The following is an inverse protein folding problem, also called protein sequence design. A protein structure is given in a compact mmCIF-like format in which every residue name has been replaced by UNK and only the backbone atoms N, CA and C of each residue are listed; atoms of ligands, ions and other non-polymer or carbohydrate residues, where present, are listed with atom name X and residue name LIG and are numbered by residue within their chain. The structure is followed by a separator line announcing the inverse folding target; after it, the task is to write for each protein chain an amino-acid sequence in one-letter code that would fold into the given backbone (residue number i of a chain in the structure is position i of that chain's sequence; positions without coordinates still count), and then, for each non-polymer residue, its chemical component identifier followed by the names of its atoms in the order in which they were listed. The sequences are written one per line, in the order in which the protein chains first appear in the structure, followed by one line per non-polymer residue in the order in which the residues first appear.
data_IF_126407960222
#
_entry.id   IF_126407960222
#
_cell.length_a   1.000
_cell.length_b   1.000
_cell.length_c   1.000
_cell.angle_alpha   90.00
_cell.angle_beta   90.00
_cell.angle_gamma   90.00
#
_symmetry.space_group_name_H-M   'P 1'
#
loop_
_entity.id
_entity.type
_entity.pdbx_description
1 polymer ?
#
# COMPACT_ATOMS: atom_id res chain seq x y z
N UNK A 1 5.45 12.21 -27.77
CA UNK A 1 4.55 13.24 -27.08
C UNK A 1 4.15 12.10 -25.75
N UNK A 2 4.79 12.46 -24.41
CA UNK A 2 4.70 11.73 -23.35
C UNK A 2 3.03 12.13 -22.46
N UNK A 3 1.91 11.34 -22.37
CA UNK A 3 0.95 11.01 -22.26
C UNK A 3 0.69 11.10 -20.88
N UNK A 4 1.43 9.74 -20.45
CA UNK A 4 1.31 9.02 -18.98
C UNK A 4 2.49 9.36 -18.47
N UNK A 5 2.54 9.62 -17.16
CA UNK A 5 4.22 9.41 -16.27
C UNK A 5 3.34 8.72 -15.44
N UNK A 6 3.45 7.22 -14.80
CA UNK A 6 3.65 7.46 -12.79
C UNK A 6 5.18 7.04 -12.18
N UNK A 7 4.44 7.47 -11.41
CA UNK A 7 5.44 7.74 -10.31
C UNK A 7 5.88 6.27 -8.94
N UNK A 8 6.97 5.68 -8.63
CA UNK A 8 6.31 4.83 -7.23
C UNK A 8 6.46 5.59 -6.34
N UNK A 9 6.59 5.56 -5.05
CA UNK A 9 6.41 6.52 -4.13
C UNK A 9 8.05 6.36 -3.32
N UNK A 10 7.98 4.98 -2.62
CA UNK A 10 8.82 4.51 -1.78
C UNK A 10 10.38 4.79 -1.70
N UNK A 11 11.44 5.86 -1.85
CA UNK A 11 12.32 6.15 -2.83
C UNK A 11 12.67 6.95 -3.91
N UNK A 12 11.43 6.92 -4.34
CA UNK A 12 10.80 7.39 -5.53
C UNK A 12 10.53 9.12 -5.38
N UNK A 13 9.35 9.14 -5.30
CA UNK A 13 8.19 10.82 -4.77
C UNK A 13 8.80 11.25 -2.91
N UNK A 14 9.08 9.62 -2.44
CA UNK A 14 9.37 10.21 -1.19
C UNK A 14 10.80 9.90 -0.58
N UNK A 15 10.87 11.39 0.21
CA UNK A 15 11.80 11.25 0.94
C UNK A 15 12.57 10.07 2.02
N UNK A 16 13.49 9.96 2.82
CA UNK A 16 13.37 9.19 3.98
C UNK A 16 12.62 9.76 4.91
N UNK A 17 11.84 10.87 5.17
CA UNK A 17 11.29 11.37 6.12
C UNK A 17 9.49 11.03 5.75
N UNK A 18 9.32 10.47 4.35
CA UNK A 18 8.14 10.23 3.65
C UNK A 18 7.53 11.44 3.26
N UNK A 19 8.01 12.53 3.01
CA UNK A 19 7.98 13.57 2.50
C UNK A 19 8.07 13.85 0.96
N UNK A 20 6.89 14.65 0.55
CA UNK A 20 7.72 15.12 -1.01
C UNK A 20 7.52 16.51 -0.96
N UNK A 21 8.57 16.89 -1.45
CA UNK A 21 8.64 18.14 -1.60
C UNK A 21 7.78 19.19 -2.09
N UNK A 22 7.54 20.47 -1.74
CA UNK A 22 6.44 21.14 -2.73
C UNK A 22 6.74 21.79 -4.11
N UNK A 23 8.77 21.20 -4.39
CA UNK A 23 9.20 22.01 -5.65
C UNK A 23 8.24 20.83 -6.48
N UNK A 24 8.43 19.30 -6.37
CA UNK A 24 8.84 17.98 -6.89
C UNK A 24 6.84 18.36 -6.90
N UNK A 25 6.20 18.50 -5.68
CA UNK A 25 4.46 18.74 -6.29
C UNK A 25 3.99 19.75 -7.07
N UNK A 26 4.88 21.42 -7.43
CA UNK A 26 4.19 21.73 -8.21
C UNK A 26 4.39 21.03 -9.66
N UNK A 27 5.89 20.75 -9.77
CA UNK A 27 5.66 20.50 -11.05
C UNK A 27 5.08 19.34 -11.20
N UNK A 28 4.71 18.27 -10.78
CA UNK A 28 3.38 17.30 -10.74
C UNK A 28 2.00 17.86 -11.34
N UNK A 29 1.80 18.76 -10.57
CA UNK A 29 0.78 19.22 -11.22
C UNK A 29 0.77 20.18 -12.17
N UNK A 30 1.69 21.12 -12.69
CA UNK A 30 2.25 21.45 -13.78
C UNK A 30 2.01 20.65 -15.15
N UNK A 31 2.46 19.60 -14.71
CA UNK A 31 2.38 18.19 -15.84
C UNK A 31 1.33 17.99 -15.97
N UNK A 32 0.20 17.33 -14.91
CA UNK A 32 -1.25 17.33 -14.88
C UNK A 32 -2.34 18.74 -15.67
N UNK A 33 -1.99 20.25 -15.18
CA UNK A 33 -2.60 20.79 -16.06
C UNK A 33 -2.16 21.22 -17.52
N UNK A 34 -0.92 20.84 -18.36
CA UNK A 34 -0.83 20.39 -19.45
C UNK A 34 -1.12 19.02 -20.12
N UNK A 35 -2.21 18.28 -19.48
CA UNK A 35 -2.88 17.48 -19.76
C UNK A 35 -1.90 15.61 -19.96
N UNK A 36 -1.41 15.77 -18.90
CA UNK A 36 -0.62 14.81 -19.20
C UNK A 36 -0.95 14.15 -17.53
N UNK A 37 -1.61 12.73 -18.07
CA UNK A 37 -1.91 11.80 -16.94
C UNK A 37 -0.74 11.17 -16.01
N UNK A 38 -0.55 11.82 -14.61
CA UNK A 38 -0.22 10.84 -13.34
C UNK A 38 -0.79 10.21 -12.77
N UNK A 39 0.11 8.94 -12.31
CA UNK A 39 0.08 8.03 -11.58
C UNK A 39 0.76 7.33 -10.52
N UNK A 40 0.46 7.03 -9.69
CA UNK A 40 1.33 6.37 -8.72
C UNK A 40 1.30 4.82 -8.59
N UNK A 41 2.16 4.09 -8.62
CA UNK A 41 2.41 2.63 -8.78
C UNK A 41 3.40 2.38 -7.86
N UNK A 42 2.67 1.79 -6.67
CA UNK A 42 4.03 1.23 -5.38
C UNK A 42 2.86 0.07 -4.84
N UNK A 43 3.69 -0.72 -4.04
CA UNK A 43 3.65 -1.48 -3.12
C UNK A 43 2.62 -1.37 -1.83
N UNK A 44 2.48 -0.32 -1.62
CA UNK A 44 1.31 0.12 -0.31
C UNK A 44 0.06 -0.24 -0.83
N UNK A 45 -0.82 -0.63 0.32
CA UNK A 45 -2.07 -0.24 0.59
C UNK A 45 -2.88 0.71 -0.23
N UNK A 46 -4.26 0.88 -1.10
CA UNK A 46 -5.05 2.03 -1.50
C UNK A 46 -4.98 3.10 -0.10
N UNK A 47 -5.31 2.35 0.58
CA UNK A 47 -6.28 3.04 1.99
C UNK A 47 -4.78 3.96 3.19
N UNK A 48 -3.62 3.70 2.32
CA UNK A 48 -2.63 4.33 2.91
C UNK A 48 -1.99 5.56 2.10
N UNK A 49 -2.04 5.88 1.00
CA UNK A 49 -2.33 6.92 0.25
C UNK A 49 -2.99 8.33 0.24
N UNK A 50 -3.93 8.07 1.04
CA UNK A 50 -5.23 9.17 1.19
C UNK A 50 -4.33 10.38 0.76
N UNK A 51 -3.55 10.79 2.00
CA UNK A 51 -2.16 12.46 1.90
C UNK A 51 -1.82 12.80 0.66
N UNK A 52 -1.00 11.27 -0.14
CA UNK A 52 -0.51 11.67 -1.11
C UNK A 52 -1.07 11.82 -2.79
N UNK A 53 -2.61 11.21 -2.89
CA UNK A 53 -3.15 11.54 -3.68
C UNK A 53 -3.96 13.02 -4.00
N UNK A 54 -4.39 13.72 -2.25
CA UNK A 54 -4.55 14.98 -2.22
C UNK A 54 -3.94 15.62 -2.61
N UNK A 55 -2.36 15.05 -2.16
CA UNK A 55 -1.18 16.55 -1.87
C UNK A 55 -0.68 16.97 -3.52
N UNK A 56 -0.93 15.61 -4.30
CA UNK A 56 -0.27 15.97 -5.66
C UNK A 56 -1.62 16.00 -6.61
N UNK A 57 -3.05 15.94 -6.04
CA UNK A 57 -4.60 16.25 -6.85
C UNK A 57 -4.82 15.70 -7.86
N UNK A 58 -4.44 14.32 -7.55
CA UNK A 58 -4.89 12.82 -8.64
C UNK A 58 -5.99 13.41 -9.23
N UNK A 59 -7.02 13.58 -8.28
CA UNK A 59 -8.54 12.66 -7.85
C UNK A 59 -9.02 14.42 -8.86
N UNK A 60 -8.56 15.30 -8.57
CA UNK A 60 -8.90 16.45 -9.70
C UNK A 60 -8.50 16.69 -11.03
N UNK A 61 -7.27 16.09 -11.42
CA UNK A 61 -6.91 15.44 -12.89
C UNK A 61 -6.80 14.18 -13.53
N UNK A 62 -7.66 13.88 -12.82
CA UNK A 62 -8.09 12.26 -13.42
C UNK A 62 -7.09 11.34 -13.37
N UNK A 63 -6.35 11.24 -12.48
CA UNK A 63 -5.10 10.49 -12.46
C UNK A 63 -5.34 8.94 -12.11
N UNK A 64 -4.31 8.32 -11.91
CA UNK A 64 -4.53 6.92 -11.14
C UNK A 64 -3.99 6.13 -10.25
N UNK A 65 -3.95 5.43 -9.52
CA UNK A 65 -3.05 4.43 -8.75
C UNK A 65 -3.13 3.29 -8.78
N UNK A 66 -2.06 2.24 -8.86
CA UNK A 66 -1.97 1.14 -9.12
C UNK A 66 -1.37 0.77 -7.64
N UNK A 67 -2.11 0.12 -6.44
CA UNK A 67 -1.87 -0.25 -5.30
C UNK A 67 -1.60 -1.87 -4.96
N UNK A 68 -1.21 -2.28 -3.80
CA UNK A 68 -0.66 -3.39 -3.68
C UNK A 68 0.22 -4.12 -5.02
N UNK A 69 1.47 -3.42 -5.69
CA UNK A 69 2.31 -4.10 -6.52
C UNK A 69 0.68 -4.53 -8.27
N UNK A 70 0.16 -3.35 -7.88
CA UNK A 70 -0.47 -3.86 -9.07
C UNK A 70 -2.27 -4.65 -8.83
N UNK A 71 -2.37 -5.12 -8.01
CA UNK A 71 -3.35 -6.04 -7.65
C UNK A 71 -4.48 -5.18 -7.88
N UNK A 72 -4.68 -3.64 -7.22
CA UNK A 72 -5.83 -3.23 -7.48
C UNK A 72 -5.46 -1.63 -7.76
N UNK A 73 -6.40 -1.25 -9.14
CA UNK A 73 -6.10 -0.21 -9.71
C UNK A 73 -7.14 0.63 -9.18
N UNK A 74 -7.11 2.18 -9.09
CA UNK A 74 -7.92 2.97 -8.77
C UNK A 74 -7.44 4.24 -9.91
N UNK A 75 -8.82 4.39 -10.98
CA UNK A 75 -9.11 5.25 -11.81
C UNK A 75 -9.91 6.22 -11.44
N UNK A 76 -9.15 7.77 -11.81
CA UNK A 76 -10.60 8.72 -11.44
C UNK A 76 -10.68 9.41 -11.79
N UNK A 77 -10.37 9.08 -13.43
CA UNK A 77 -11.27 9.76 -14.66
C UNK A 77 -12.75 9.24 -14.54
N UNK A 78 -13.36 7.66 -14.46
CA UNK A 78 -14.17 7.05 -14.34
C UNK A 78 -14.80 6.98 -13.29
N UNK A 79 -14.15 6.84 -12.04
CA UNK A 79 -14.14 6.19 -11.14
C UNK A 79 -13.88 4.57 -10.63
N UNK A 80 -13.79 3.63 -11.75
CA UNK A 80 -13.42 2.96 -11.40
C UNK A 80 -12.05 2.08 -10.80
N UNK A 81 -12.61 1.11 -10.06
CA UNK A 81 -11.74 0.54 -8.99
C UNK A 81 -11.97 -0.77 -9.90
N UNK A 82 -10.60 -1.67 -10.22
CA UNK A 82 -10.43 -2.59 -10.38
C UNK A 82 -9.66 -3.57 -9.73
N UNK A 83 -10.12 -4.40 -9.49
CA UNK A 83 -8.79 -5.87 -8.44
C UNK A 83 -9.22 -7.08 -9.38
N UNK A 84 -7.65 -7.16 -9.75
CA UNK A 84 -7.50 -8.63 -10.48
C UNK A 84 -7.64 -9.85 -9.47
N UNK A 85 -6.97 -9.97 -8.42
CA UNK A 85 -6.89 -11.32 -8.09
C UNK A 85 -6.66 -11.30 -6.77
N UNK A 86 -7.35 -11.83 -5.69
CA UNK A 86 -7.42 -12.43 -4.28
C UNK A 86 -7.07 -13.58 -3.85
N UNK A 87 -6.20 -13.63 -2.80
CA UNK A 87 -6.07 -15.19 -2.39
C UNK A 87 -7.55 -14.96 -1.64
N UNK A 88 -7.92 -16.92 -1.47
CA UNK A 88 -8.77 -17.63 -1.20
C UNK A 88 -8.46 -17.47 0.24
N UNK A 89 -9.47 -17.79 0.88
CA UNK A 89 -9.48 -18.46 2.48
C UNK A 89 -8.66 -19.67 2.89
N UNK A 90 -8.99 -20.40 2.07
CA UNK A 90 -8.20 -21.94 2.10
C UNK A 90 -6.65 -21.70 1.36
N UNK A 91 -6.42 -20.79 0.82
CA UNK A 91 -4.80 -20.58 0.06
C UNK A 91 -4.18 -19.48 1.20
N UNK A 92 -5.22 -18.93 1.69
CA UNK A 92 -4.01 -18.19 2.93
C UNK A 92 -3.98 -19.39 4.27
N UNK A 93 -5.03 -19.91 4.31
CA UNK A 93 -4.87 -21.14 5.72
C UNK A 93 -3.85 -22.15 5.30
N UNK A 94 -3.18 -22.33 3.97
CA UNK A 94 -2.19 -22.98 3.88
C UNK A 94 -0.99 -22.57 3.41
N UNK A 95 -0.92 -20.84 3.14
CA UNK A 95 0.28 -20.45 3.31
C UNK A 95 0.72 -20.04 4.59
N UNK A 96 -0.24 -19.36 5.61
CA UNK A 96 -0.02 -19.57 7.25
C UNK A 96 0.60 -20.70 7.31
N UNK A 97 -0.11 -21.84 7.29
CA UNK A 97 0.49 -23.16 8.22
C UNK A 97 1.70 -23.53 7.50
N UNK A 98 2.01 -23.15 6.08
CA UNK A 98 3.71 -23.56 5.89
C UNK A 98 4.58 -22.29 6.33
N UNK A 99 4.30 -21.01 6.11
CA UNK A 99 5.11 -20.46 6.95
C UNK A 99 5.34 -20.36 8.26
N UNK A 100 4.65 -21.20 8.81
CA UNK A 100 4.51 -21.40 10.91
C UNK A 100 5.63 -22.59 10.76
N UNK A 101 6.10 -23.37 10.06
CA UNK A 101 6.54 -24.79 9.97
C UNK A 101 8.39 -23.93 9.65
N UNK A 102 8.45 -23.41 8.75
CA UNK A 102 9.63 -22.51 8.68
C UNK A 102 9.95 -21.69 9.79
N UNK A 103 9.30 -20.96 10.76
CA UNK A 103 9.02 -19.64 12.11
C UNK A 103 9.43 -18.80 11.33
N UNK A 104 8.46 -18.18 10.64
CA UNK A 104 7.75 -17.16 9.32
C UNK A 104 7.00 -16.63 10.04
N UNK A 105 6.87 -15.31 10.35
CA UNK A 105 6.04 -14.34 10.64
C UNK A 105 5.08 -13.90 9.13
N UNK A 106 3.63 -14.43 9.16
CA UNK A 106 2.58 -13.99 8.03
C UNK A 106 2.05 -12.75 8.24
N UNK A 107 1.96 -11.59 7.95
CA UNK A 107 0.89 -10.59 7.47
C UNK A 107 -0.29 -10.85 6.53
N UNK A 108 -1.20 -11.05 7.06
CA UNK A 108 -2.61 -11.27 5.62
C UNK A 108 -3.24 -9.54 6.24
N UNK A 109 -3.15 -9.15 4.97
CA UNK A 109 -4.62 -7.77 4.89
C UNK A 109 -5.82 -8.37 4.20
N UNK A 110 -6.33 -8.16 5.31
CA UNK A 110 -7.87 -8.28 5.29
C UNK A 110 -8.79 -6.87 6.00
N UNK A 111 -9.69 -6.44 5.61
CA UNK A 111 -11.24 -5.59 6.26
C UNK A 111 -9.99 -4.30 6.46
N UNK A 112 -9.14 -3.97 6.03
CA UNK A 112 -8.45 -2.63 6.35
C UNK A 112 -7.91 -2.76 7.25
N UNK A 113 -7.08 -3.30 7.65
CA UNK A 113 -6.11 -3.92 8.25
C UNK A 113 -5.15 -5.39 7.82
N UNK A 114 -4.01 -4.88 9.07
CA UNK A 114 -2.93 -6.10 8.54
C UNK A 114 -3.55 -6.94 10.09
N UNK A 115 -3.24 -8.66 10.16
CA UNK A 115 -3.51 -9.63 11.13
C UNK A 115 -2.19 -10.52 10.83
N UNK A 116 -1.76 -10.70 11.88
CA UNK A 116 -0.35 -11.20 12.11
C UNK A 116 -0.61 -12.75 12.44
N UNK A 117 0.18 -13.64 12.19
CA UNK A 117 0.47 -14.70 12.00
C UNK A 117 1.45 -15.67 12.31
N UNK A 118 2.07 -16.48 13.37
CA UNK A 118 3.03 -17.15 13.95
C UNK A 118 3.84 -16.21 14.53
N UNK A 119 3.51 -15.42 15.28
CA UNK A 119 4.16 -14.96 16.08
C UNK A 119 3.23 -14.64 17.75
N UNK A 120 4.04 -14.79 18.83
CA UNK A 120 3.66 -14.71 20.28
C UNK A 120 3.64 -13.39 20.42
N UNK A 121 2.96 -12.84 21.45
CA UNK A 121 3.36 -11.50 22.00
C UNK A 121 3.97 -11.01 22.90
N UNK A 122 4.69 -12.39 23.62
CA UNK A 122 5.56 -12.08 24.00
C UNK A 122 7.16 -11.27 22.95
N UNK A 123 7.27 -11.98 21.34
CA UNK A 123 8.23 -11.77 20.93
C UNK A 123 7.94 -10.43 19.74
N UNK A 124 6.56 -10.27 20.21
CA UNK A 124 6.21 -8.69 19.89
C UNK A 124 6.94 -7.68 20.74
N UNK A 125 6.52 -7.49 21.32
CA UNK A 125 7.47 -7.02 22.79
C UNK A 125 8.79 -7.24 22.65
N UNK A 126 9.65 -7.98 22.73
CA UNK A 126 10.64 -8.21 22.87
C UNK A 126 12.21 -7.54 21.73
N UNK A 127 10.97 -8.03 20.53
CA UNK A 127 11.60 -7.38 18.92
C UNK A 127 11.96 -6.22 18.59
N UNK A 128 11.35 -4.64 19.04
CA UNK A 128 11.09 -3.66 18.11
C UNK A 128 10.27 -3.85 16.70
N UNK A 129 9.62 -5.23 16.86
CA UNK A 129 8.73 -5.13 15.76
C UNK A 129 8.30 -4.22 14.69
N UNK A 130 7.76 -3.32 15.69
CA UNK A 130 7.37 -2.01 15.42
C UNK A 130 8.15 -1.04 15.07
N UNK A 131 9.50 -1.07 14.93
CA UNK A 131 10.88 -0.45 14.56
C UNK A 131 10.88 -0.42 12.69
N UNK A 132 10.61 -1.07 11.94
CA UNK A 132 10.16 -1.24 10.53
C UNK A 132 9.45 -0.60 10.33
N UNK A 133 9.25 0.42 9.88
CA UNK A 133 8.55 1.80 9.91
C UNK A 133 7.44 1.49 8.73
N UNK A 134 6.63 0.52 8.32
CA UNK A 134 5.15 0.35 7.90
C UNK A 134 4.54 0.87 8.56
N UNK A 135 3.44 2.14 8.28
CA UNK A 135 2.61 3.08 9.23
C UNK A 135 1.41 2.05 9.34
N UNK A 136 1.91 0.89 9.78
CA UNK A 136 0.97 -0.01 10.47
C UNK A 136 -0.17 0.43 11.44
N UNK A 137 -1.63 0.45 11.24
CA UNK A 137 -2.43 0.48 12.32
C UNK A 137 -3.05 -1.49 12.92
N UNK A 138 -2.10 -1.51 14.09
CA UNK A 138 -2.12 -2.77 14.51
C UNK A 138 -3.74 -3.18 14.60
N UNK A 139 -4.81 -3.89 13.62
CA UNK A 139 -6.35 -4.01 14.38
C UNK A 139 -6.30 -5.24 14.83
N UNK A 140 -5.53 -6.23 14.91
CA UNK A 140 -5.45 -7.47 15.53
C UNK A 140 -4.48 -8.33 15.71
N UNK A 141 -4.12 -8.55 17.19
CA UNK A 141 -3.12 -10.14 17.05
C UNK A 141 -4.01 -11.19 17.40
N UNK A 142 -4.11 -11.91 16.53
CA UNK A 142 -4.74 -13.29 16.33
C UNK A 142 -3.90 -14.48 17.02
N UNK A 143 -3.99 -14.54 18.13
CA UNK A 143 -3.78 -15.94 19.21
C UNK A 143 -4.10 -17.13 19.05
N UNK A 144 -2.96 -18.10 18.44
CA UNK A 144 -3.60 -19.71 18.16
C UNK A 144 -5.02 -20.01 17.83
N UNK A 145 -6.21 -19.76 17.91
CA UNK A 145 -7.07 -20.42 18.11
C UNK A 145 -8.52 -20.19 16.86
N UNK A 146 -8.27 -19.33 16.41
CA UNK A 146 -9.15 -18.32 15.43
C UNK A 146 -8.91 -18.58 13.65
N UNK A 147 -8.22 -19.62 13.06
CA UNK A 147 -7.78 -20.07 12.01
C UNK A 147 -8.37 -21.35 11.59
#
# INVERSE_FOLDING_TARGET
MVKIIAFDLDGTLYDKHKHIDEDTVHKIIELEQKGIVVGIVTGRFYEELGEVIEKIKLREYNGFVASSNGLEIHDFLDGEKKCFTRLSKDEVKELVKEAKKHHLVSYVWQNGGYTMFGVSILDVVKKDIFTYSFGFTLHKIITKNEI
#
